data_IF_501867033144
#
_entry.id   IF_501867033144
#
_cell.length_a   1.000
_cell.length_b   1.000
_cell.length_c   1.000
_cell.angle_alpha   90.00
_cell.angle_beta   90.00
_cell.angle_gamma   90.00
#
_symmetry.space_group_name_H-M   'P 1'
#
loop_
_entity.id
_entity.type
_entity.pdbx_description
1 polymer ?
#
# COMPACT_ATOMS: atom_id res chain seq x y z
N UNK A 1 -2.52 -17.60 -9.38
CA UNK A 1 -1.65 -17.63 -8.11
C UNK A 1 -2.21 -16.91 -7.23
N UNK A 2 -2.69 -15.71 -7.84
CA UNK A 2 -3.79 -14.48 -6.87
C UNK A 2 -4.89 -15.00 -6.62
N UNK A 3 -5.59 -15.75 -7.53
CA UNK A 3 -6.94 -16.65 -7.15
C UNK A 3 -7.30 -16.89 -5.43
N UNK A 4 -6.90 -17.56 -5.31
CA UNK A 4 -6.83 -18.17 -3.78
C UNK A 4 -6.44 -16.90 -2.93
N UNK A 5 -5.77 -15.96 -3.10
CA UNK A 5 -5.73 -14.56 -2.06
C UNK A 5 -6.97 -14.28 -2.34
N UNK A 6 -7.43 -13.59 -3.00
CA UNK A 6 -8.71 -12.77 -3.46
C UNK A 6 -10.13 -13.43 -2.83
N UNK A 7 -9.92 -14.41 -2.70
CA UNK A 7 -11.29 -15.54 -2.38
C UNK A 7 -11.00 -15.92 -1.01
N UNK A 8 -10.27 -15.10 -0.22
CA UNK A 8 -10.18 -15.55 1.15
C UNK A 8 -10.51 -14.32 2.12
N UNK A 9 -10.86 -14.54 3.76
CA UNK A 9 -10.15 -13.40 4.36
C UNK A 9 -10.85 -12.32 4.26
N UNK A 10 -10.48 -11.10 4.45
CA UNK A 10 -11.12 -9.61 4.16
C UNK A 10 -11.70 -9.50 2.80
N UNK A 11 -10.79 -9.67 1.70
CA UNK A 11 -11.43 -9.38 0.26
C UNK A 11 -12.43 -10.23 0.44
N UNK A 12 -12.59 -11.95 -0.11
CA UNK A 12 -13.53 -12.34 -0.02
C UNK A 12 -14.84 -11.62 0.91
N UNK A 13 -14.82 -11.44 2.10
CA UNK A 13 -15.83 -10.35 2.45
C UNK A 13 -16.09 -9.57 1.72
N UNK A 14 -15.13 -8.35 1.64
CA UNK A 14 -15.90 -7.18 0.74
C UNK A 14 -16.83 -7.20 -0.37
N UNK A 15 -15.92 -8.82 -1.68
CA UNK A 15 -17.03 -9.26 -2.71
C UNK A 15 -17.89 -9.53 -2.58
N UNK A 16 -17.93 -10.45 -1.61
CA UNK A 16 -19.37 -10.99 -0.77
C UNK A 16 -20.76 -9.75 -0.28
N UNK A 17 -19.95 -9.00 0.11
CA UNK A 17 -20.72 -8.03 0.47
C UNK A 17 -20.55 -6.67 -0.50
N UNK A 18 -20.46 -6.87 -2.31
CA UNK A 18 -20.80 -6.04 -2.76
C UNK A 18 -19.52 -4.98 -2.48
N UNK A 19 -18.81 -4.69 -1.99
CA UNK A 19 -17.66 -3.26 -1.71
C UNK A 19 -16.81 -2.74 -2.38
N UNK A 20 -16.57 -4.32 -3.39
CA UNK A 20 -15.59 -4.10 -4.67
C UNK A 20 -16.05 -4.96 -5.33
N UNK A 21 -15.36 -5.40 -6.52
CA UNK A 21 -15.41 -6.58 -7.87
C UNK A 21 -13.74 -6.58 -7.90
N UNK A 22 -13.21 -8.00 -7.80
CA UNK A 22 -11.80 -7.96 -8.02
C UNK A 22 -12.05 -8.97 -9.51
N UNK A 23 -11.58 -8.35 -10.46
CA UNK A 23 -11.25 -9.49 -11.77
C UNK A 23 -9.96 -9.61 -11.78
N UNK A 24 -9.56 -10.66 -12.42
CA UNK A 24 -8.63 -11.46 -12.81
C UNK A 24 -8.74 -11.30 -14.29
N UNK A 25 -7.87 -11.34 -15.00
CA UNK A 25 -7.52 -10.96 -16.37
C UNK A 25 -6.00 -11.90 -16.83
N UNK A 26 -6.63 -12.67 -17.20
CA UNK A 26 -5.24 -13.83 -18.08
C UNK A 26 -4.91 -12.87 -19.49
N UNK A 27 -3.59 -12.61 -19.53
CA UNK A 27 -2.72 -12.22 -20.81
C UNK A 27 -2.95 -12.61 -21.85
N UNK A 28 -2.56 -14.70 -21.62
CA UNK A 28 -3.07 -14.86 -22.39
C UNK A 28 -4.20 -15.33 -23.45
N UNK A 29 -5.51 -15.06 -23.07
CA UNK A 29 -6.61 -14.56 -23.72
C UNK A 29 -6.19 -13.58 -24.52
N UNK A 30 -4.94 -12.91 -24.94
CA UNK A 30 -4.76 -11.92 -25.38
C UNK A 30 -3.89 -12.03 -26.31
N UNK A 31 -3.31 -13.58 -25.94
CA UNK A 31 -1.99 -14.04 -26.79
C UNK A 31 -2.33 -13.51 -28.82
N UNK A 32 -1.31 -13.80 -28.95
CA UNK A 32 -0.83 -13.96 -30.78
C UNK A 32 -0.97 -14.54 -31.53
N UNK A 33 -1.12 -16.20 -30.55
CA UNK A 33 -1.02 -17.34 -31.42
C UNK A 33 -2.01 -18.31 -30.10
N UNK A 34 -2.30 -19.43 -31.18
CA UNK A 34 -2.81 -20.48 -29.80
C UNK A 34 -1.76 -21.07 -29.51
N UNK A 35 -0.57 -21.10 -29.29
CA UNK A 35 0.56 -21.72 -28.38
C UNK A 35 0.31 -20.42 -26.75
N UNK A 36 -0.32 -19.11 -27.05
CA UNK A 36 -0.91 -18.65 -25.61
C UNK A 36 0.65 -17.41 -25.90
N UNK A 37 1.49 -17.41 -26.85
CA UNK A 37 2.19 -16.56 -26.92
C UNK A 37 1.83 -14.89 -26.60
N UNK A 38 2.74 -14.45 -25.49
CA UNK A 38 2.11 -13.01 -24.95
C UNK A 38 3.41 -11.90 -24.79
N UNK A 39 4.90 -12.78 -24.55
CA UNK A 39 6.03 -12.09 -24.47
C UNK A 39 7.16 -12.38 -25.57
N UNK A 40 8.46 -11.75 -26.14
CA UNK A 40 9.30 -11.91 -26.89
C UNK A 40 10.54 -11.58 -26.38
N UNK A 41 11.67 -11.87 -26.88
CA UNK A 41 13.33 -11.51 -27.18
C UNK A 41 13.20 -10.48 -26.65
N UNK A 42 13.80 -9.54 -26.29
CA UNK A 42 14.15 -8.02 -26.46
C UNK A 42 14.64 -7.93 -27.61
N UNK A 43 14.91 -6.95 -28.10
CA UNK A 43 15.47 -5.98 -29.13
C UNK A 43 16.87 -5.69 -28.37
N UNK A 44 17.49 -5.30 -28.76
CA UNK A 44 19.43 -5.86 -28.75
C UNK A 44 20.30 -6.25 -27.79
N UNK A 45 19.33 -7.43 -27.38
CA UNK A 45 19.77 -8.67 -26.83
C UNK A 45 19.96 -9.01 -25.71
N UNK A 46 20.14 -10.06 -24.60
CA UNK A 46 20.16 -10.07 -23.16
C UNK A 46 19.49 -11.43 -23.16
N UNK A 47 19.54 -11.69 -21.48
CA UNK A 47 18.73 -12.72 -20.96
C UNK A 47 17.04 -12.40 -20.94
N UNK A 48 16.17 -13.60 -20.68
CA UNK A 48 14.87 -13.17 -20.46
C UNK A 48 14.18 -13.37 -22.09
N UNK A 49 12.39 -12.77 -21.29
CA UNK A 49 11.95 -11.88 -22.40
C UNK A 49 10.64 -10.85 -21.96
N UNK A 50 10.17 -10.71 -22.52
CA UNK A 50 9.40 -9.03 -21.84
C UNK A 50 7.91 -8.87 -23.04
N UNK A 51 6.96 -8.69 -21.63
CA UNK A 51 5.76 -8.78 -22.31
C UNK A 51 5.37 -7.96 -23.63
N UNK A 52 4.83 -8.58 -24.58
CA UNK A 52 4.42 -7.27 -25.62
C UNK A 52 3.49 -6.76 -25.89
N UNK A 53 3.41 -5.41 -26.29
CA UNK A 53 2.98 -4.05 -26.20
C UNK A 53 1.52 -4.63 -27.10
N UNK A 54 1.43 -5.11 -28.11
CA UNK A 54 0.34 -5.39 -28.69
C UNK A 54 -0.58 -6.39 -27.88
N UNK A 55 -0.19 -7.37 -26.97
CA UNK A 55 -0.68 -8.19 -26.16
C UNK A 55 -1.27 -7.32 -25.18
N UNK A 56 -0.65 -6.54 -24.66
CA UNK A 56 -0.47 -5.56 -23.25
C UNK A 56 -2.11 -4.18 -23.71
N UNK A 57 -1.73 -4.15 -24.73
CA UNK A 57 -2.35 -3.22 -25.86
C UNK A 57 -4.15 -3.80 -26.11
N UNK A 58 -3.90 -4.71 -26.42
CA UNK A 58 -5.52 -5.69 -26.66
C UNK A 58 -6.22 -5.91 -25.35
N UNK A 59 -5.35 -5.44 -24.50
CA UNK A 59 -5.75 -6.89 -23.13
C UNK A 59 -6.64 -5.53 -22.48
N UNK A 60 -5.98 -3.67 -22.48
CA UNK A 60 -6.61 -2.58 -21.64
C UNK A 60 -7.74 -2.16 -22.83
N UNK A 61 -7.94 -2.64 -24.01
CA UNK A 61 -8.92 -2.30 -24.94
C UNK A 61 -10.01 -2.80 -24.95
N UNK A 62 -9.74 -3.96 -24.47
CA UNK A 62 -10.83 -5.19 -24.16
C UNK A 62 -11.81 -4.96 -22.68
N UNK A 63 -10.54 -4.73 -21.39
CA UNK A 63 -10.70 -4.25 -20.27
C UNK A 63 -11.75 -2.81 -20.28
N UNK A 64 -10.99 -1.80 -20.88
CA UNK A 64 -11.34 -0.30 -20.94
C UNK A 64 -12.41 0.04 -21.82
N UNK A 65 -12.96 -1.12 -22.57
CA UNK A 65 -13.85 -1.28 -23.65
C UNK A 65 -14.31 0.61 -24.42
N UNK A 66 -12.44 0.85 -25.14
CA UNK A 66 -11.83 1.71 -25.50
C UNK A 66 -11.77 3.08 -25.07
N UNK A 67 -12.69 2.79 -24.18
CA UNK A 67 -12.65 4.70 -23.03
C UNK A 67 -12.21 4.24 -22.28
N UNK A 68 -11.36 5.58 -21.37
CA UNK A 68 -10.97 5.07 -19.98
C UNK A 68 -12.15 5.80 -19.45
N UNK A 69 -12.11 4.53 -17.94
CA UNK A 69 -13.74 4.31 -17.83
C UNK A 69 -14.18 5.20 -16.92
N UNK A 70 -13.19 5.93 -16.46
CA UNK A 70 -13.88 7.47 -15.62
C UNK A 70 -13.13 8.33 -15.38
N UNK A 71 -13.03 9.82 -14.30
CA UNK A 71 -12.22 10.77 -14.59
C UNK A 71 -11.70 10.12 -13.35
N UNK A 72 -11.93 8.59 -12.42
CA UNK A 72 -11.26 8.55 -11.27
C UNK A 72 -10.49 7.08 -11.36
N UNK A 73 -10.24 6.63 -12.51
CA UNK A 73 -9.50 5.73 -13.16
C UNK A 73 -8.16 5.91 -13.23
N UNK A 74 -7.40 4.53 -12.83
CA UNK A 74 -5.69 4.61 -12.51
C UNK A 74 -5.53 3.14 -13.06
N UNK A 75 -4.71 3.47 -13.90
CA UNK A 75 -3.92 2.21 -15.23
C UNK A 75 -2.45 2.20 -14.21
N UNK A 76 -2.26 1.19 -13.60
CA UNK A 76 -0.56 0.56 -13.10
C UNK A 76 -0.15 -0.01 -13.62
N UNK A 77 1.55 0.08 -13.02
CA UNK A 77 2.15 -1.29 -13.73
C UNK A 77 3.05 -1.72 -12.48
N UNK A 78 3.33 -2.86 -11.85
CA UNK A 78 4.36 -3.36 -11.09
C UNK A 78 5.36 -3.27 -11.59
N UNK A 79 6.43 -2.27 -11.38
CA UNK A 79 7.84 -2.25 -11.59
C UNK A 79 9.18 -2.05 -10.85
N UNK A 80 9.71 -2.58 -10.71
CA UNK A 80 11.54 -1.95 -9.98
C UNK A 80 11.05 -0.59 -9.78
N UNK A 81 10.98 -0.31 -11.23
CA UNK A 81 11.45 1.37 -11.71
C UNK A 81 10.63 2.38 -10.89
N UNK A 82 9.64 1.79 -10.31
CA UNK A 82 8.31 2.15 -10.48
C UNK A 82 8.50 3.07 -9.20
N UNK A 83 7.97 3.84 -8.56
CA UNK A 83 7.51 4.74 -7.37
C UNK A 83 6.98 3.40 -6.05
N UNK A 84 7.57 3.75 -4.99
CA UNK A 84 7.78 2.94 -3.67
C UNK A 84 6.00 3.12 -2.94
N UNK A 85 5.38 2.04 -3.16
CA UNK A 85 4.11 2.05 -2.67
C UNK A 85 4.12 2.34 -0.97
N UNK A 86 3.36 2.95 -0.87
CA UNK A 86 3.16 3.14 0.77
C UNK A 86 2.02 3.49 1.10
N UNK A 87 2.12 4.15 2.63
CA UNK A 87 0.25 4.06 2.61
C UNK A 87 -0.95 5.06 2.17
N UNK A 88 -0.28 5.85 1.88
CA UNK A 88 -0.42 7.12 1.28
C UNK A 88 -0.90 7.41 0.00
N UNK A 89 -0.19 6.35 -0.69
CA UNK A 89 -0.61 5.94 -2.41
C UNK A 89 -1.89 5.06 -2.08
N UNK A 90 -1.65 4.03 -1.09
CA UNK A 90 -2.78 3.23 -0.28
C UNK A 90 -4.62 3.95 -0.62
N UNK A 91 -4.41 5.06 0.16
CA UNK A 91 -5.35 6.03 0.64
C UNK A 91 -5.73 6.80 -0.59
N UNK A 92 -5.01 7.36 -1.69
CA UNK A 92 -5.49 7.53 -2.96
C UNK A 92 -5.96 6.82 -3.89
N UNK A 93 -5.88 5.49 -4.03
CA UNK A 93 -6.45 4.36 -4.91
C UNK A 93 -7.24 3.72 -4.11
N UNK A 94 -7.86 4.20 -2.93
CA UNK A 94 -8.54 3.97 -2.04
C UNK A 94 -10.38 4.67 -2.31
N UNK A 95 -9.61 5.69 -3.27
CA UNK A 95 -10.77 6.59 -3.41
C UNK A 95 -11.02 6.80 -5.34
N UNK A 96 -10.50 6.11 -5.79
CA UNK A 96 -11.10 5.42 -7.29
C UNK A 96 -11.75 4.48 -7.00
N UNK A 97 -12.48 4.95 -8.43
CA UNK A 97 -13.90 3.80 -8.73
C UNK A 97 -13.13 2.82 -9.34
N UNK A 98 -12.16 2.98 -10.42
CA UNK A 98 -11.22 1.82 -10.79
C UNK A 98 -9.47 1.82 -10.84
N UNK A 99 -9.13 0.53 -10.36
CA UNK A 99 -7.63 0.59 -10.44
C UNK A 99 -7.38 -0.65 -11.21
N UNK A 100 -6.90 -0.65 -12.21
CA UNK A 100 -6.23 -1.55 -13.11
C UNK A 100 -4.71 -1.59 -12.85
N UNK A 101 -4.43 -2.97 -12.51
CA UNK A 101 -2.97 -3.44 -12.21
C UNK A 101 -2.73 -4.43 -13.52
N UNK A 102 -1.55 -3.98 -13.53
CA UNK A 102 -0.56 -4.92 -14.48
C UNK A 102 0.66 -5.70 -13.91
N UNK A 103 0.43 -6.61 -13.65
CA UNK A 103 1.36 -7.76 -12.77
C UNK A 103 2.60 -7.62 -13.54
N UNK A 104 4.04 -7.40 -13.85
CA UNK A 104 4.99 -7.81 -14.46
C UNK A 104 5.29 -9.01 -14.40
N UNK A 105 5.84 -9.75 -15.43
CA UNK A 105 6.82 -10.81 -15.42
C UNK A 105 7.93 -10.86 -15.99
N UNK A 106 8.62 -11.77 -16.15
CA UNK A 106 9.90 -12.04 -16.72
C UNK A 106 10.87 -10.57 -16.52
N UNK A 107 11.53 -9.53 -17.78
CA UNK A 107 12.35 -8.57 -17.59
C UNK A 107 11.33 -7.53 -18.05
N UNK A 108 9.91 -7.73 -17.66
CA UNK A 108 9.30 -6.76 -17.38
C UNK A 108 7.97 -6.72 -19.05
N UNK A 109 7.84 -5.33 -19.29
CA UNK A 109 6.84 -4.57 -20.28
C UNK A 109 7.64 -4.22 -21.05
N UNK A 110 7.27 -4.10 -22.33
CA UNK A 110 7.60 -2.83 -23.93
C UNK A 110 7.37 -1.77 -23.38
N UNK A 111 8.25 -0.55 -23.48
CA UNK A 111 8.78 0.35 -23.31
C UNK A 111 7.41 1.38 -23.63
N UNK A 112 7.00 1.13 -24.87
CA UNK A 112 5.72 1.82 -25.66
C UNK A 112 4.78 1.03 -24.51
N UNK A 113 4.31 0.85 -23.90
CA UNK A 113 3.35 0.15 -23.04
C UNK A 113 3.32 0.47 -22.05
N UNK A 114 3.71 2.03 -21.45
CA UNK A 114 3.77 3.02 -20.75
C UNK A 114 3.53 4.23 -21.44
N UNK A 115 3.10 4.31 -22.26
CA UNK A 115 2.10 5.87 -22.76
C UNK A 115 0.72 5.58 -22.58
N UNK A 116 0.34 4.18 -21.85
CA UNK A 116 -1.21 3.82 -21.82
C UNK A 116 -1.19 4.07 -20.05
N UNK A 117 0.20 4.04 -19.32
CA UNK A 117 -0.27 3.67 -17.71
C UNK A 117 -0.03 5.19 -17.30
N UNK A 118 -0.83 5.33 -15.94
CA UNK A 118 -0.97 6.33 -15.43
C UNK A 118 0.55 6.37 -14.44
N UNK A 119 1.12 5.36 -14.07
CA UNK A 119 1.63 5.65 -12.94
C UNK A 119 2.79 3.92 -13.04
N UNK A 120 4.13 3.69 -12.84
CA UNK A 120 5.11 2.26 -12.12
C UNK A 120 5.23 2.48 -10.59
N UNK A 121 4.51 1.41 -10.18
CA UNK A 121 4.84 0.98 -8.61
C UNK A 121 5.53 0.12 -8.20
N UNK A 122 6.64 -0.12 -7.46
CA UNK A 122 7.24 -0.50 -6.40
C UNK A 122 7.15 -0.81 -5.45
N UNK A 123 7.52 -2.13 -4.79
CA UNK A 123 6.88 -2.56 -3.56
C UNK A 123 8.16 -2.12 -2.63
N UNK A 124 9.39 -2.03 -3.32
CA UNK A 124 10.74 -1.77 -2.43
C UNK A 124 12.11 -2.36 -3.56
N UNK A 125 13.42 -2.10 -3.09
CA UNK A 125 14.47 -2.31 -3.47
C UNK A 125 14.81 -3.75 -3.45
N UNK A 126 13.55 -4.89 -4.28
CA UNK A 126 13.76 -6.42 -3.73
C UNK A 126 13.64 -6.89 -5.00
N UNK A 127 13.78 -7.89 -5.30
CA UNK A 127 13.43 -8.53 -6.91
C UNK A 127 12.71 -9.63 -6.30
N UNK A 128 10.95 -9.84 -7.15
CA UNK A 128 10.84 -11.52 -6.85
C UNK A 128 10.71 -11.91 -8.30
N UNK A 129 10.04 -13.31 -8.14
CA UNK A 129 9.72 -13.57 -9.35
C UNK A 129 8.36 -13.34 -10.35
N UNK A 130 7.44 -12.30 -10.01
CA UNK A 130 6.59 -12.19 -11.03
C UNK A 130 5.90 -10.87 -9.71
N UNK A 131 5.43 -10.06 -10.56
CA UNK A 131 4.50 -8.82 -10.51
C UNK A 131 3.50 -9.13 -9.17
N UNK A 132 2.47 -10.21 -9.50
CA UNK A 132 1.12 -10.93 -9.11
C UNK A 132 1.15 -10.81 -7.56
N UNK A 133 2.55 -10.89 -6.93
CA UNK A 133 2.55 -10.79 -5.38
C UNK A 133 2.21 -9.37 -5.33
N UNK A 134 2.93 -8.36 -6.38
CA UNK A 134 3.13 -6.98 -6.09
C UNK A 134 1.63 -6.83 -6.01
N UNK A 135 0.80 -7.17 -6.85
CA UNK A 135 -0.43 -6.78 -7.06
C UNK A 135 -1.45 -7.10 -5.88
N UNK A 136 -1.06 -8.13 -5.48
CA UNK A 136 -1.98 -8.65 -4.40
C UNK A 136 -2.00 -8.02 -3.21
N UNK A 137 -0.29 -7.45 -3.17
CA UNK A 137 -0.29 -6.87 -1.39
C UNK A 137 -0.81 -4.86 -1.91
N UNK A 138 -1.09 -4.50 -3.00
CA UNK A 138 -1.87 -3.33 -3.44
C UNK A 138 -3.15 -3.51 -3.06
N UNK A 139 -3.51 -4.53 -3.90
CA UNK A 139 -4.74 -4.93 -3.56
C UNK A 139 -5.67 -5.17 -2.54
N UNK A 140 -4.96 -5.76 -1.67
CA UNK A 140 -4.81 -6.10 0.05
C UNK A 140 -5.02 -4.80 0.64
N UNK A 141 -4.12 -3.97 0.64
CA UNK A 141 -3.53 -3.09 1.27
C UNK A 141 -4.48 -1.58 0.71
N UNK A 142 -5.61 -1.56 0.02
CA UNK A 142 -6.38 -0.29 -1.16
C UNK A 142 -7.81 -0.65 -0.66
N UNK A 143 -8.22 -2.53 -0.67
CA UNK A 143 -9.44 -2.93 -0.51
C UNK A 143 -9.90 -2.71 0.93
N UNK A 144 -8.72 -3.03 1.94
CA UNK A 144 -8.86 -2.90 3.81
C UNK A 144 -9.37 -1.50 4.20
N UNK A 145 -8.74 0.20 2.82
CA UNK A 145 -9.29 0.89 2.99
C UNK A 145 -10.98 1.04 2.35
N UNK A 146 -11.15 0.39 2.10
CA UNK A 146 -12.69 0.79 1.67
C UNK A 146 -13.62 0.76 2.71
N UNK A 147 -14.69 1.85 2.82
CA UNK A 147 -15.86 1.99 3.47
C UNK A 147 -16.47 0.93 3.57
N UNK A 148 -16.83 0.49 4.80
CA UNK A 148 -17.88 -1.24 5.16
C UNK A 148 -16.75 -2.47 5.39
N UNK A 149 -15.64 -2.26 5.07
CA UNK A 149 -14.50 -3.70 4.62
C UNK A 149 -14.37 -3.80 6.39
N UNK A 150 -13.35 -3.04 6.89
CA UNK A 150 -13.41 -3.23 8.43
C UNK A 150 -14.31 -3.46 9.22
N UNK A 151 -14.85 -3.79 10.75
CA UNK A 151 -15.81 -3.64 11.06
C UNK A 151 -15.47 -2.29 12.28
N UNK A 152 -14.58 -1.64 12.78
CA UNK A 152 -14.17 -0.21 12.96
C UNK A 152 -14.09 0.43 12.07
N UNK A 153 -14.59 1.41 11.87
CA UNK A 153 -14.61 2.75 10.60
C UNK A 153 -13.10 3.31 11.11
N UNK A 154 -12.62 3.63 12.48
CA UNK A 154 -11.49 3.96 12.92
C UNK A 154 -10.59 3.14 13.48
N UNK A 155 -10.18 1.81 12.51
CA UNK A 155 -9.30 0.87 12.73
C UNK A 155 -8.20 1.29 11.79
N UNK A 156 -8.81 2.19 10.40
CA UNK A 156 -7.45 2.86 9.53
C UNK A 156 -6.97 4.15 10.17
N UNK A 157 -7.58 4.63 10.87
CA UNK A 157 -7.03 5.96 11.15
C UNK A 157 -5.63 6.06 12.34
N UNK A 158 -5.39 5.24 13.00
CA UNK A 158 -4.80 5.31 13.79
C UNK A 158 -3.48 3.96 13.65
N UNK A 159 -3.48 3.20 12.78
CA UNK A 159 -2.94 2.20 12.66
C UNK A 159 -1.80 2.00 12.15
N UNK A 160 -0.52 1.57 12.22
CA UNK A 160 0.26 1.19 11.93
C UNK A 160 1.23 2.63 11.91
N UNK A 161 0.74 3.55 10.80
CA UNK A 161 1.14 4.92 10.20
C UNK A 161 0.34 5.86 9.89
N UNK A 162 0.06 7.23 11.52
CA UNK A 162 -0.75 7.57 11.25
C UNK A 162 -0.40 8.95 11.33
N UNK A 163 -0.75 9.89 10.68
CA UNK A 163 -0.60 11.39 10.99
C UNK A 163 -0.98 11.91 12.09
N UNK A 164 -0.15 13.37 12.37
CA UNK A 164 -0.57 13.90 13.64
C UNK A 164 0.47 15.41 13.19
N UNK A 165 -0.89 17.09 13.41
CA UNK A 165 -0.47 17.72 13.55
C UNK A 165 0.73 18.02 14.86
N UNK A 166 1.90 18.43 14.29
CA UNK A 166 2.74 18.67 15.26
C UNK A 166 2.53 19.49 16.51
N UNK A 167 2.00 20.64 16.49
CA UNK A 167 1.21 21.72 17.66
C UNK A 167 0.71 20.77 18.51
N UNK A 168 -0.40 19.72 18.07
CA UNK A 168 -0.93 18.75 19.18
C UNK A 168 0.05 17.78 19.66
N UNK A 169 0.87 17.20 18.90
CA UNK A 169 1.74 16.51 19.35
C UNK A 169 2.30 17.22 20.54
N UNK A 170 3.04 18.09 20.17
CA UNK A 170 4.04 18.98 21.27
C UNK A 170 3.02 18.97 22.79
N UNK A 171 1.54 19.46 22.15
CA UNK A 171 0.67 19.65 23.38
C UNK A 171 0.56 18.69 24.48
N UNK A 172 0.25 17.43 23.91
CA UNK A 172 0.01 16.17 24.34
C UNK A 172 1.26 15.57 25.35
N UNK A 173 2.40 15.84 24.53
CA UNK A 173 3.29 14.24 25.09
C UNK A 173 4.42 15.65 25.80
N UNK A 174 4.34 16.71 25.52
CA UNK A 174 5.40 17.90 26.27
C UNK A 174 6.85 18.56 25.34
N UNK A 175 6.84 19.70 25.29
CA UNK A 175 7.88 19.75 24.39
C UNK A 175 9.67 19.18 24.32
N UNK A 176 9.88 18.17 23.21
CA UNK A 176 11.04 17.63 23.27
C UNK A 176 12.07 18.76 22.25
N UNK A 177 13.47 18.74 22.67
CA UNK A 177 14.09 19.11 21.88
C UNK A 177 13.99 18.98 19.98
N UNK A 178 13.82 17.81 19.88
CA UNK A 178 14.01 16.92 18.34
C UNK A 178 12.19 18.06 17.89
N UNK A 179 11.30 17.84 18.49
CA UNK A 179 9.85 18.59 18.20
C UNK A 179 10.28 19.66 18.10
N UNK A 180 10.83 20.99 18.83
CA UNK A 180 11.07 22.01 18.71
C UNK A 180 11.98 22.07 17.27
N UNK A 181 12.68 21.87 16.78
CA UNK A 181 13.63 21.41 15.73
C UNK A 181 12.75 21.05 14.74
N UNK A 182 11.96 20.49 14.32
CA UNK A 182 11.19 20.33 13.41
C UNK A 182 9.86 21.13 13.30
N UNK A 183 9.43 21.34 14.45
CA UNK A 183 8.93 23.17 14.40
C UNK A 183 9.34 23.95 13.70
N UNK A 184 10.64 24.61 14.19
CA UNK A 184 11.89 25.48 13.61
C UNK A 184 11.88 25.55 11.90
N UNK A 185 11.98 24.07 11.58
CA UNK A 185 12.27 23.50 9.63
C UNK A 185 10.75 23.77 9.43
N UNK A 186 9.55 24.13 10.01
CA UNK A 186 8.30 24.48 9.53
C UNK A 186 7.03 23.42 9.16
N UNK A 187 8.12 22.23 9.94
CA UNK A 187 6.94 21.08 9.39
C UNK A 187 5.77 21.12 10.22
N UNK A 188 4.20 21.02 9.67
CA UNK A 188 3.09 21.28 9.86
C UNK A 188 2.63 19.28 10.75
N UNK A 189 3.13 18.50 10.12
CA UNK A 189 2.65 17.29 10.45
C UNK A 189 3.73 16.53 10.71
N UNK A 190 3.74 15.72 11.14
CA UNK A 190 4.43 14.24 11.37
C UNK A 190 3.81 13.34 11.37
N UNK A 191 4.35 11.84 10.62
CA UNK A 191 3.67 10.48 10.30
C UNK A 191 4.43 9.66 11.35
N UNK A 192 3.78 9.14 12.26
CA UNK A 192 4.70 8.44 13.33
C UNK A 192 3.94 6.86 13.13
N UNK A 193 4.97 5.81 13.65
CA UNK A 193 4.58 4.44 13.84
C UNK A 193 3.74 4.41 14.71
N UNK A 194 2.45 3.44 14.81
CA UNK A 194 1.87 2.43 15.79
C UNK A 194 3.00 2.55 17.10
N UNK A 195 2.20 2.68 18.11
CA UNK A 195 3.23 2.42 19.80
C UNK A 195 2.92 1.04 19.88
N UNK A 196 3.77 0.52 20.93
CA UNK A 196 3.92 -0.93 21.27
C UNK A 196 2.57 -1.31 21.56
N UNK A 197 2.01 -2.65 21.60
CA UNK A 197 0.70 -2.57 21.67
C UNK A 197 0.81 -4.07 23.07
N UNK A 198 -0.13 -4.29 24.22
CA UNK A 198 0.44 -5.36 25.24
C UNK A 198 -1.07 -5.87 25.26
N UNK A 199 -0.67 -7.38 25.76
CA UNK A 199 -1.85 -8.46 25.65
C UNK A 199 -1.61 -9.05 26.80
N UNK A 200 -2.42 -9.81 27.74
CA UNK A 200 -2.80 -10.87 28.82
C UNK A 200 -1.67 -11.81 28.12
N UNK A 201 -0.73 -12.53 29.23
CA UNK A 201 -1.06 -12.40 30.95
C UNK A 201 -0.46 -10.82 31.37
N UNK A 202 -0.95 -10.18 32.14
CA UNK A 202 -0.74 -8.73 32.60
C UNK A 202 1.79 -8.92 32.97
N UNK A 203 1.59 -10.23 33.11
CA UNK A 203 3.18 -10.52 33.63
C UNK A 203 3.83 -11.62 32.99
N UNK A 204 4.80 -11.42 32.57
CA UNK A 204 5.15 -13.11 31.35
C UNK A 204 6.67 -12.72 31.16
N UNK A 205 7.26 -13.86 31.75
CA UNK A 205 8.55 -14.14 32.20
C UNK A 205 9.30 -13.04 32.86
N UNK A 206 9.20 -12.32 33.96
CA UNK A 206 9.55 -11.20 34.66
C UNK A 206 9.33 -9.80 33.94
N UNK A 207 8.60 -9.73 32.93
CA UNK A 207 8.57 -8.87 32.00
C UNK A 207 6.49 -8.34 32.34
N UNK A 208 6.30 -6.81 32.71
CA UNK A 208 5.40 -6.45 33.18
C UNK A 208 4.55 -5.32 32.05
N UNK A 209 3.46 -5.82 32.06
CA UNK A 209 2.74 -4.46 31.47
C UNK A 209 2.90 -2.88 31.90
N UNK A 210 2.76 -1.78 31.53
CA UNK A 210 3.45 -0.49 32.05
C UNK A 210 2.06 -0.43 32.44
N UNK A 211 2.38 -0.05 34.09
CA UNK A 211 1.18 0.25 34.95
C UNK A 211 -0.31 1.75 34.01
N UNK A 212 0.90 2.31 33.49
CA UNK A 212 -0.41 3.51 32.80
C UNK A 212 -1.44 2.87 32.00
N UNK A 213 -0.85 1.90 31.25
CA UNK A 213 -2.23 1.12 30.41
C UNK A 213 -2.88 0.39 31.39
N UNK A 214 -2.74 0.49 32.50
CA UNK A 214 -3.57 -0.58 33.50
C UNK A 214 -4.91 0.95 34.72
N UNK A 215 -3.92 2.14 34.45
CA UNK A 215 -4.60 2.61 35.08
C UNK A 215 -6.28 3.33 35.16
N UNK A 216 -6.68 2.88 33.88
CA UNK A 216 -8.41 3.46 33.45
C UNK A 216 -8.31 4.76 33.23
N UNK A 217 -7.19 5.73 33.22
CA UNK A 217 -7.16 7.12 32.82
C UNK A 217 -6.83 6.64 31.14
N UNK A 218 -8.26 7.36 30.28
CA UNK A 218 -8.12 7.41 29.00
C UNK A 218 -7.01 8.52 28.27
N UNK A 219 -7.09 9.82 29.28
CA UNK A 219 -6.03 10.12 29.21
C UNK A 219 -4.42 10.47 29.15
N UNK A 220 -4.17 9.63 30.10
CA UNK A 220 -2.68 8.92 30.59
C UNK A 220 -2.69 8.53 29.93
N UNK A 221 -3.00 7.29 29.22
CA UNK A 221 -2.78 6.01 28.05
C UNK A 221 -2.36 6.46 26.62
N UNK A 222 -3.45 7.71 26.49
CA UNK A 222 -3.17 8.51 25.06
C UNK A 222 -1.75 8.78 25.04
N UNK A 223 -1.59 9.82 26.32
CA UNK A 223 -0.37 10.85 26.30
C UNK A 223 0.65 9.61 26.00
N UNK A 224 0.64 8.38 26.49
CA UNK A 224 2.14 7.47 26.50
C UNK A 224 2.09 6.72 25.22
N UNK A 225 0.94 6.09 24.50
CA UNK A 225 1.14 5.54 23.64
C UNK A 225 1.43 6.81 22.65
N UNK A 226 1.09 8.10 22.64
CA UNK A 226 1.88 9.02 21.37
C UNK A 226 3.15 9.19 21.91
N UNK A 227 3.95 9.20 23.13
CA UNK A 227 5.13 9.85 23.34
C UNK A 227 5.73 8.32 22.76
N UNK A 228 5.15 7.38 23.23
CA UNK A 228 6.06 5.73 22.72
C UNK A 228 5.52 5.84 20.93
N UNK A 229 4.93 6.09 20.16
CA UNK A 229 4.66 6.20 19.17
C UNK A 229 5.75 7.18 18.31
N UNK A 230 6.24 8.23 18.82
CA UNK A 230 7.16 9.25 18.55
C UNK A 230 8.37 8.65 19.21
N UNK A 231 8.52 8.15 19.95
CA UNK A 231 10.15 7.64 20.48
C UNK A 231 10.62 6.53 19.60
N UNK A 232 9.75 5.73 18.96
CA UNK A 232 9.57 4.03 17.92
C UNK A 232 9.67 4.74 16.42
N UNK A 233 9.54 5.51 16.46
CA UNK A 233 9.02 6.57 15.27
C UNK A 233 10.96 7.23 14.91
N UNK A 234 11.24 7.95 16.25
CA UNK A 234 12.37 8.48 16.02
C UNK A 234 13.40 7.34 16.19
N UNK A 235 13.48 6.00 16.56
CA UNK A 235 14.71 5.15 16.42
C UNK A 235 14.51 4.23 15.48
N UNK A 236 13.45 4.41 14.92
CA UNK A 236 13.04 3.41 14.03
C UNK A 236 13.66 4.11 12.28
N UNK A 237 12.15 4.68 12.33
CA UNK A 237 11.67 5.39 11.23
C UNK A 237 11.82 7.19 11.18
N UNK A 238 12.63 7.58 11.39
CA UNK A 238 12.97 8.95 11.53
C UNK A 238 12.54 9.67 10.18
N UNK A 239 12.75 8.71 8.98
CA UNK A 239 12.51 9.32 7.80
C UNK A 239 11.17 9.68 7.65
N UNK A 240 9.78 9.30 8.64
CA UNK A 240 8.85 9.76 8.13
C UNK A 240 8.21 11.46 9.46
N UNK A 241 9.38 11.34 10.27
CA UNK A 241 9.24 12.86 10.83
C UNK A 241 9.68 14.16 10.30
N UNK A 242 10.45 13.74 9.08
CA UNK A 242 10.83 15.01 7.79
C UNK A 242 10.20 15.15 6.25
N UNK A 243 9.35 13.87 6.61
CA UNK A 243 8.81 14.50 5.01
C UNK A 243 8.01 15.35 4.69
N UNK A 244 8.46 15.97 3.86
CA UNK A 244 7.69 17.62 3.33
C UNK A 244 6.55 17.24 2.58
#
# INVERSE_FOLDING_TARGET
>A
MIEGFIEESILKRAQTKGLVEIKIVNLRDFARDSYGTVDERPYGGGAGMVLCVDVLKKSLSSIANDKRPTTKSKIILTSARGSVFNQKKAQEFSKLDELIIYAGHYEGFDERFSEYVDEEISLGDFVITGGELSAATICDAVVRLLPGVLKKENATTEESFFSIPLVDLISIISPLPTLLDLQKKGIKEVQLVEYPQYTRPEEFEGKKVPEILLSGDPKKVKKWQLQKAFEITLLRRPDLLDKK
#
